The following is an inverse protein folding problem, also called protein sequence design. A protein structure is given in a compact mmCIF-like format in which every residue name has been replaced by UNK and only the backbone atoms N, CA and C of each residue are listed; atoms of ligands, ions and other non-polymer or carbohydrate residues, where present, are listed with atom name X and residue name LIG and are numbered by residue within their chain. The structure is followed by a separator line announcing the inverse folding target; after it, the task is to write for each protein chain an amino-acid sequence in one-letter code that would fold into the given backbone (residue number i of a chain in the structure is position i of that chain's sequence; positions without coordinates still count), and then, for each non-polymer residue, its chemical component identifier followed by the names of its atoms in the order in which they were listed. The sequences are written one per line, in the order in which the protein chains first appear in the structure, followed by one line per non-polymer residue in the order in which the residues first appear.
data_IF_171294042684
#
_entry.id   IF_171294042684
#
_cell.length_a   1.000
_cell.length_b   1.000
_cell.length_c   1.000
_cell.angle_alpha   90.00
_cell.angle_beta   90.00
_cell.angle_gamma   90.00
#
_symmetry.space_group_name_H-M   'P 1'
#
loop_
_entity.id
_entity.type
_entity.pdbx_description
1 polymer ?
#
# COMPACT_ATOMS: atom_id res chain seq x y z
N UNK A 1 51.00 -20.42 -5.24
CA UNK A 1 51.33 -19.24 -6.35
C UNK A 1 50.40 -19.19 -7.22
N UNK A 2 49.89 -17.85 -7.76
CA UNK A 2 49.60 -16.52 -7.72
C UNK A 2 48.35 -16.08 -7.26
N UNK A 3 48.80 -14.90 -6.57
CA UNK A 3 47.65 -13.74 -6.27
C UNK A 3 48.46 -12.94 -7.51
N UNK A 4 47.59 -11.90 -7.97
CA UNK A 4 47.28 -10.89 -8.57
C UNK A 4 46.56 -9.33 -7.78
N UNK A 5 47.46 -8.86 -7.19
CA UNK A 5 47.35 -7.82 -6.81
C UNK A 5 47.68 -6.27 -8.25
N UNK A 6 47.19 -5.42 -7.97
CA UNK A 6 47.33 -4.53 -8.98
C UNK A 6 46.20 -3.06 -8.79
N UNK A 7 46.01 -2.14 -8.12
CA UNK A 7 47.18 -0.93 -8.02
C UNK A 7 47.31 0.19 -8.78
N UNK A 8 46.90 1.09 -9.26
CA UNK A 8 47.21 2.45 -9.44
C UNK A 8 46.62 3.84 -9.14
N UNK A 9 47.47 3.95 -7.81
CA UNK A 9 47.96 5.19 -7.15
C UNK A 9 48.41 6.43 -8.23
N UNK A 10 48.04 8.31 -8.26
CA UNK A 10 49.19 8.78 -7.25
C UNK A 10 48.62 9.73 -7.59
N UNK A 11 48.51 10.63 -5.88
CA UNK A 11 49.32 12.17 -5.69
C UNK A 11 48.99 13.20 -6.44
N UNK A 12 48.70 14.00 -5.84
CA UNK A 12 49.61 15.37 -4.64
C UNK A 12 49.02 16.47 -4.22
N UNK A 13 49.72 16.31 -2.60
CA UNK A 13 49.10 17.14 -1.32
C UNK A 13 49.29 18.72 -1.58
N UNK A 14 49.60 19.67 -0.56
CA UNK A 14 50.54 20.88 -0.14
C UNK A 14 49.20 21.62 0.93
N UNK A 15 49.87 21.36 2.48
CA UNK A 15 49.97 22.59 3.46
C UNK A 15 48.81 23.04 3.59
N UNK A 16 48.76 23.70 5.15
CA UNK A 16 49.41 23.60 6.07
C UNK A 16 48.87 25.04 6.87
N UNK A 17 49.03 25.04 8.30
CA UNK A 17 48.56 25.56 9.79
C UNK A 17 47.85 26.71 10.02
N UNK A 18 47.01 26.61 10.98
CA UNK A 18 47.02 27.40 12.13
C UNK A 18 46.16 28.74 12.83
N UNK A 19 45.82 28.72 14.05
CA UNK A 19 44.95 29.63 15.02
C UNK A 19 43.47 29.67 15.02
N UNK A 20 42.85 30.18 15.58
CA UNK A 20 42.82 30.73 17.06
C UNK A 20 42.02 29.73 18.28
N UNK A 21 41.79 30.02 19.26
CA UNK A 21 41.09 29.78 20.40
C UNK A 21 40.04 30.91 20.70
N UNK A 22 38.64 30.79 20.59
CA UNK A 22 37.92 32.05 21.16
C UNK A 22 36.78 31.72 22.06
N UNK A 23 36.98 32.36 23.67
CA UNK A 23 36.18 32.04 25.07
C UNK A 23 34.60 31.94 24.60
N UNK A 24 34.53 31.03 25.54
CA UNK A 24 32.83 30.96 25.52
C UNK A 24 32.18 31.69 26.61
N UNK A 25 30.93 32.47 26.45
CA UNK A 25 29.95 32.87 27.46
C UNK A 25 29.07 31.78 27.95
N UNK A 26 29.31 31.20 28.87
CA UNK A 26 27.12 30.95 29.49
C UNK A 26 26.86 32.37 30.15
N UNK A 27 25.49 32.24 29.80
CA UNK A 27 24.25 31.29 30.04
C UNK A 27 23.36 32.00 30.44
N UNK A 28 22.07 31.02 29.59
CA UNK A 28 20.95 31.46 30.01
C UNK A 28 19.73 30.29 29.74
N UNK A 29 19.41 29.38 30.90
CA UNK A 29 18.37 28.11 30.84
C UNK A 29 17.25 28.61 30.98
N UNK A 30 16.57 28.65 29.82
CA UNK A 30 15.07 29.03 29.46
C UNK A 30 14.15 27.49 29.97
N UNK A 31 13.69 27.34 30.60
CA UNK A 31 12.46 26.29 31.70
C UNK A 31 11.55 25.64 30.22
N UNK A 32 11.23 26.55 28.82
CA UNK A 32 10.61 25.95 28.10
C UNK A 32 11.40 25.55 27.05
N UNK A 33 12.63 24.89 27.23
CA UNK A 33 13.29 24.35 25.97
C UNK A 33 12.66 23.03 25.71
N UNK A 34 11.56 22.66 25.11
CA UNK A 34 10.95 21.01 24.78
C UNK A 34 11.27 21.95 23.56
N UNK A 35 12.34 21.46 22.59
CA UNK A 35 12.49 21.82 21.03
C UNK A 35 11.31 21.52 20.63
N UNK A 36 10.66 22.08 19.49
CA UNK A 36 9.56 21.50 18.84
C UNK A 36 10.01 20.93 17.72
N UNK A 37 9.56 19.81 17.90
CA UNK A 37 10.19 18.75 16.68
C UNK A 37 9.64 19.24 15.57
N UNK A 38 10.33 19.09 14.62
CA UNK A 38 10.37 19.85 13.00
C UNK A 38 8.88 18.99 12.68
N UNK A 39 8.61 19.68 11.98
CA UNK A 39 6.96 18.60 11.67
C UNK A 39 7.03 17.41 10.30
N UNK A 40 8.58 17.01 10.00
CA UNK A 40 8.62 15.85 9.13
C UNK A 40 9.26 14.69 10.68
N UNK A 41 9.57 15.60 11.47
CA UNK A 41 9.71 14.56 12.70
C UNK A 41 8.48 13.69 13.35
N UNK A 42 7.41 15.02 13.49
CA UNK A 42 6.18 14.99 14.09
C UNK A 42 5.75 13.43 13.73
N UNK A 43 5.34 13.91 12.17
CA UNK A 43 4.68 12.87 11.27
C UNK A 43 5.06 11.92 11.29
N UNK A 44 6.28 11.26 11.77
CA UNK A 44 6.42 10.54 11.55
C UNK A 44 7.03 9.48 13.00
N UNK A 45 6.67 10.31 14.32
CA UNK A 45 6.41 9.97 15.53
C UNK A 45 5.72 8.69 15.65
N UNK A 46 6.22 7.76 16.11
CA UNK A 46 5.22 6.45 16.92
C UNK A 46 3.95 6.65 17.72
N UNK A 47 4.31 7.75 18.25
CA UNK A 47 2.20 8.41 18.47
C UNK A 47 1.42 8.62 17.95
N UNK A 48 1.99 9.96 16.36
CA UNK A 48 1.66 10.34 15.84
C UNK A 48 0.96 9.16 14.49
N UNK A 49 1.31 8.19 14.19
CA UNK A 49 1.33 7.11 13.70
C UNK A 49 0.01 5.80 14.02
N UNK A 50 0.53 5.95 15.81
CA UNK A 50 -0.65 5.13 16.46
C UNK A 50 -1.63 5.93 16.11
N UNK A 51 -2.09 7.09 16.51
CA UNK A 51 -3.15 7.79 16.62
C UNK A 51 -3.68 8.05 15.28
N UNK A 52 -2.99 8.23 13.86
CA UNK A 52 -3.21 8.85 12.62
C UNK A 52 -2.82 8.33 11.58
N UNK A 53 -2.16 7.08 11.74
CA UNK A 53 -2.53 6.03 10.25
C UNK A 53 -3.07 4.73 10.50
N UNK A 54 -4.39 4.24 10.02
CA UNK A 54 -5.02 3.44 10.59
C UNK A 54 -4.99 2.56 8.68
N UNK A 55 -5.24 1.26 8.49
CA UNK A 55 -5.27 0.54 7.07
C UNK A 55 -6.98 -0.03 7.17
N UNK A 56 -7.50 0.78 6.26
CA UNK A 56 -8.95 0.44 5.87
C UNK A 56 -10.24 0.99 7.03
N UNK A 57 -9.71 1.34 8.09
CA UNK A 57 -10.28 1.76 9.37
C UNK A 57 -10.03 0.68 10.53
N UNK A 58 -8.67 -0.05 10.41
CA UNK A 58 -8.23 -1.03 11.07
C UNK A 58 -7.13 -0.31 11.67
N UNK A 59 -7.03 -0.36 13.00
CA UNK A 59 -5.54 -0.01 13.56
C UNK A 59 -4.50 -0.66 13.63
N UNK A 60 -3.55 0.09 13.29
CA UNK A 60 -2.18 -0.69 12.84
C UNK A 60 -1.19 -0.20 14.20
N UNK A 61 -0.71 -1.18 15.10
CA UNK A 61 -0.51 -1.46 15.94
C UNK A 61 1.05 -0.94 16.17
N UNK A 62 1.17 0.78 16.17
CA UNK A 62 2.62 1.39 16.01
C UNK A 62 3.37 1.37 17.48
N UNK A 63 2.43 0.83 18.42
CA UNK A 63 2.89 0.79 19.93
C UNK A 63 4.27 -0.24 19.82
N UNK A 64 4.11 -1.32 18.94
CA UNK A 64 4.73 -2.33 18.88
C UNK A 64 6.15 -2.11 17.71
N UNK A 65 6.96 -1.62 18.27
CA UNK A 65 8.70 -1.39 17.41
C UNK A 65 8.83 -2.12 16.46
N UNK A 66 8.52 -3.27 16.64
CA UNK A 66 8.42 -4.08 15.12
C UNK A 66 7.79 -3.91 13.76
N UNK A 67 6.41 -3.38 14.36
CA UNK A 67 5.66 -3.01 13.45
C UNK A 67 6.23 -1.17 12.98
N UNK A 68 6.36 -0.96 14.05
CA UNK A 68 6.63 0.52 13.66
C UNK A 68 8.49 0.98 12.82
N UNK A 69 9.08 0.07 13.15
CA UNK A 69 10.69 -0.18 12.29
C UNK A 69 10.22 -0.33 10.83
N UNK A 70 9.45 -1.32 10.80
CA UNK A 70 8.94 -1.85 9.66
C UNK A 70 8.40 -1.45 8.50
N UNK A 71 7.45 -0.33 8.83
CA UNK A 71 7.14 0.93 8.51
C UNK A 71 8.29 1.79 8.53
N UNK A 72 8.88 2.15 8.95
CA UNK A 72 9.97 3.26 8.76
C UNK A 72 11.23 2.59 7.63
N UNK A 73 11.02 1.73 7.43
CA UNK A 73 12.03 0.96 6.64
C UNK A 73 11.44 0.91 5.51
N UNK A 74 10.12 0.64 4.95
CA UNK A 74 9.13 0.49 4.03
C UNK A 74 9.33 1.99 3.41
N UNK A 75 8.89 3.19 4.38
CA UNK A 75 9.04 4.56 4.10
C UNK A 75 10.11 4.96 3.12
N UNK A 76 11.23 4.97 4.30
CA UNK A 76 12.64 5.23 3.51
C UNK A 76 13.29 4.84 2.51
N UNK A 77 12.39 3.22 2.07
CA UNK A 77 13.31 3.00 0.62
C UNK A 77 12.16 3.26 -0.77
N UNK A 78 10.96 4.32 0.15
CA UNK A 78 10.77 4.70 -1.33
C UNK A 78 10.40 6.43 -1.18
N UNK A 79 10.65 6.94 0.02
CA UNK A 79 10.50 8.53 -0.10
C UNK A 79 12.17 9.02 -1.34
N UNK A 80 12.02 9.47 -2.22
CA UNK A 80 12.59 9.71 -3.33
C UNK A 80 11.49 10.97 -4.04
N UNK A 81 12.16 11.63 -4.85
CA UNK A 81 11.61 13.20 -5.41
C UNK A 81 11.01 12.10 -6.79
N UNK A 82 11.27 11.34 -7.46
CA UNK A 82 10.60 10.16 -8.26
C UNK A 82 9.64 9.20 -8.05
N UNK A 83 9.87 8.84 -7.02
CA UNK A 83 8.55 8.26 -6.10
C UNK A 83 7.58 8.97 -5.90
N UNK A 84 7.37 9.87 -5.57
CA UNK A 84 6.69 11.11 -5.09
C UNK A 84 6.25 11.80 -6.44
N UNK A 85 6.56 12.48 -7.46
CA UNK A 85 6.54 12.81 -8.70
C UNK A 85 5.53 11.53 -9.35
N UNK A 86 5.72 10.50 -9.42
CA UNK A 86 5.09 9.69 -10.28
C UNK A 86 3.82 8.64 -9.23
N UNK A 87 3.82 9.01 -7.73
CA UNK A 87 2.29 9.12 -7.30
C UNK A 87 1.75 9.78 -6.91
N UNK A 88 1.61 10.96 -7.08
CA UNK A 88 1.25 12.50 -7.98
C UNK A 88 0.72 12.28 -9.17
N UNK A 89 1.33 11.96 -10.19
CA UNK A 89 0.51 11.22 -11.58
C UNK A 89 -0.29 10.73 -11.92
N UNK A 90 0.03 9.25 -10.67
CA UNK A 90 -1.17 8.19 -10.05
C UNK A 90 -2.40 8.68 -9.93
N UNK A 91 -2.36 9.45 -8.80
CA UNK A 91 -3.11 10.06 -8.09
C UNK A 91 -4.01 10.88 -8.79
N UNK A 92 -3.40 12.20 -9.38
CA UNK A 92 -4.47 12.93 -10.74
C UNK A 92 -4.87 11.77 -11.66
N UNK A 93 -4.23 10.72 -12.30
CA UNK A 93 -4.31 10.22 -13.32
C UNK A 93 -5.93 8.63 -13.10
N UNK A 94 -5.61 7.98 -12.03
CA UNK A 94 -6.49 6.80 -12.25
C UNK A 94 -7.09 6.58 -10.64
N UNK A 95 -7.11 7.49 -9.60
CA UNK A 95 -8.05 7.82 -8.50
C UNK A 95 -9.33 7.87 -8.89
N UNK A 96 -9.77 8.88 -9.86
CA UNK A 96 -10.74 9.46 -10.35
C UNK A 96 -11.56 8.39 -10.94
N UNK A 97 -11.31 7.35 -11.50
CA UNK A 97 -11.91 5.95 -12.05
C UNK A 97 -12.00 5.22 -11.07
N UNK A 98 -10.89 5.00 -10.28
CA UNK A 98 -11.15 3.62 -9.10
C UNK A 98 -12.51 3.78 -8.32
N UNK A 99 -12.00 4.86 -7.44
CA UNK A 99 -12.52 5.64 -5.76
C UNK A 99 -14.10 5.27 -6.17
N UNK A 100 -14.56 5.52 -7.47
CA UNK A 100 -16.13 5.83 -7.40
C UNK A 100 -16.58 3.87 -7.74
N UNK A 101 -15.67 3.23 -8.11
CA UNK A 101 -16.07 1.99 -8.41
C UNK A 101 -15.83 1.02 -6.83
N UNK A 102 -14.60 1.62 -6.21
CA UNK A 102 -14.32 0.99 -4.94
C UNK A 102 -15.58 1.30 -3.96
N UNK A 103 -15.58 2.23 -3.83
CA UNK A 103 -17.10 2.99 -2.97
C UNK A 103 -18.22 2.12 -3.89
N UNK A 104 -18.79 2.18 -5.07
CA UNK A 104 -19.90 1.46 -5.61
C UNK A 104 -20.14 -0.34 -4.99
N UNK A 105 -18.67 -0.31 -4.49
CA UNK A 105 -18.49 -2.40 -4.12
C UNK A 105 -18.43 -2.02 -2.67
N UNK A 106 -18.46 -1.35 -1.95
CA UNK A 106 -17.88 -0.99 -0.41
C UNK A 106 -16.72 -1.58 -0.33
N UNK A 107 -15.97 -0.98 -1.37
CA UNK A 107 -14.20 -1.50 -0.57
C UNK A 107 -13.45 -0.34 -0.26
N UNK A 108 -13.05 -0.76 0.65
CA UNK A 108 -12.39 1.08 1.33
C UNK A 108 -11.08 1.30 0.49
N UNK A 109 -10.81 2.75 0.97
CA UNK A 109 -10.38 3.38 -0.28
C UNK A 109 -8.71 3.27 -0.36
N UNK A 110 -8.31 3.03 0.76
CA UNK A 110 -6.81 2.83 0.80
C UNK A 110 -6.47 1.18 -0.23
N UNK A 111 -7.10 0.55 -0.84
CA UNK A 111 -7.41 -0.60 -1.71
C UNK A 111 -6.97 0.29 -3.38
N UNK A 112 -7.25 1.22 -3.69
CA UNK A 112 -6.46 2.39 -4.90
C UNK A 112 -5.55 2.11 -4.93
N UNK A 113 -4.44 1.65 -4.01
CA UNK A 113 -3.15 1.41 -3.59
C UNK A 113 -2.70 0.13 -4.41
N UNK A 114 -3.11 -0.60 -4.10
CA UNK A 114 -2.81 -2.19 -5.08
C UNK A 114 -2.26 -1.90 -6.26
N UNK A 115 -2.94 -1.14 -7.53
CA UNK A 115 -2.65 -1.17 -9.05
C UNK A 115 -1.64 -0.25 -8.82
N UNK A 116 -0.77 0.55 -7.92
CA UNK A 116 0.43 0.97 -7.79
C UNK A 116 0.93 -0.12 -7.27
N UNK A 117 0.84 -0.47 -6.16
CA UNK A 117 2.65 -1.60 -6.29
C UNK A 117 2.54 -3.01 -6.38
N UNK A 118 1.23 -3.06 -7.74
CA UNK A 118 1.15 -4.18 -8.43
C UNK A 118 1.85 -4.01 -9.93
N UNK A 119 1.35 -3.35 -10.06
CA UNK A 119 2.44 -3.10 -11.42
C UNK A 119 2.53 -1.43 -12.32
N UNK A 120 2.54 -0.25 -11.06
CA UNK A 120 2.95 1.08 -11.02
C UNK A 120 1.55 1.68 -12.04
N UNK A 121 0.58 1.34 -12.45
CA UNK A 121 -0.61 1.37 -13.52
C UNK A 121 -0.10 1.16 -14.79
N UNK A 122 0.77 0.33 -14.86
CA UNK A 122 0.88 -0.30 -16.53
C UNK A 122 0.17 -1.15 -16.93
N UNK A 123 -0.56 -0.74 -17.23
CA UNK A 123 -1.63 -1.54 -18.53
C UNK A 123 -1.07 -2.82 -19.05
N UNK A 124 0.20 -3.17 -19.35
CA UNK A 124 0.66 -4.03 -20.00
C UNK A 124 1.23 -4.90 -19.17
N UNK A 125 1.71 -4.20 -17.70
CA UNK A 125 2.50 -5.22 -17.00
C UNK A 125 2.15 -6.58 -16.92
N UNK A 126 3.37 -7.34 -17.11
CA UNK A 126 3.13 -8.79 -17.07
C UNK A 126 4.29 -9.44 -16.14
N UNK A 127 3.55 -10.22 -15.27
CA UNK A 127 4.84 -10.92 -14.51
C UNK A 127 5.26 -12.73 -15.02
N UNK A 128 6.58 -12.87 -14.06
CA UNK A 128 6.66 -13.90 -14.79
C UNK A 128 5.67 -15.46 -14.78
N UNK A 129 4.92 -14.85 -13.28
CA UNK A 129 3.85 -16.24 -13.39
C UNK A 129 2.88 -16.16 -13.96
N UNK A 130 2.60 -14.80 -14.99
CA UNK A 130 1.96 -14.38 -15.67
C UNK A 130 0.85 -13.89 -15.58
N UNK A 131 0.32 -13.12 -13.99
CA UNK A 131 0.02 -12.02 -13.60
C UNK A 131 -0.22 -10.78 -14.92
N UNK A 132 -1.60 -10.54 -15.03
CA UNK A 132 -1.24 -8.84 -16.18
C UNK A 132 -2.07 -8.07 -15.79
N UNK A 133 -1.51 -6.91 -16.42
CA UNK A 133 -2.87 -5.32 -15.92
C UNK A 133 -2.57 -4.56 -14.74
N UNK A 134 -3.38 -3.77 -14.38
CA UNK A 134 -3.60 -2.93 -13.52
C UNK A 134 -3.30 -3.75 -12.05
N UNK A 135 -4.53 -4.51 -12.20
CA UNK A 135 -4.69 -5.01 -10.64
C UNK A 135 -3.47 -6.59 -10.92
N UNK A 136 -2.87 -6.30 -11.88
CA UNK A 136 -1.92 -7.72 -11.34
C UNK A 136 -2.28 -9.46 -11.38
N UNK A 137 -3.70 -9.72 -12.50
CA UNK A 137 -4.58 -10.91 -12.44
C UNK A 137 -4.09 -11.95 -12.76
N UNK A 138 -4.05 -13.26 -12.32
CA UNK A 138 -3.75 -14.59 -12.35
C UNK A 138 -5.10 -14.60 -13.87
N UNK A 139 -4.69 -15.65 -14.82
CA UNK A 139 -5.36 -15.94 -15.27
C UNK A 139 -6.84 -16.51 -14.89
N UNK A 140 -6.69 -17.67 -14.08
CA UNK A 140 -7.70 -17.59 -13.81
C UNK A 140 -8.34 -17.44 -12.38
N UNK A 141 -7.73 -16.40 -11.58
CA UNK A 141 -8.62 -15.80 -11.02
C UNK A 141 -9.17 -14.46 -11.99
N UNK A 142 -8.85 -14.08 -12.73
CA UNK A 142 -9.50 -12.90 -13.92
C UNK A 142 -10.72 -13.58 -14.29
N UNK A 143 -10.82 -15.21 -14.78
CA UNK A 143 -11.86 -15.49 -14.94
C UNK A 143 -12.77 -15.93 -14.21
N UNK A 144 -12.75 -16.29 -13.29
CA UNK A 144 -13.45 -16.66 -11.96
C UNK A 144 -14.31 -15.42 -11.82
N UNK A 145 -13.82 -14.14 -11.58
CA UNK A 145 -14.29 -12.70 -11.25
C UNK A 145 -14.52 -12.29 -12.79
N UNK A 146 -15.19 -13.00 -13.83
CA UNK A 146 -15.69 -12.15 -14.84
C UNK A 146 -15.07 -11.37 -15.70
N UNK A 147 -13.25 -11.34 -15.89
CA UNK A 147 -12.73 -10.94 -17.03
C UNK A 147 -12.43 -11.73 -17.92
N UNK A 148 -12.86 -11.47 -19.45
CA UNK A 148 -12.39 -12.24 -20.60
C UNK A 148 -10.79 -12.38 -20.13
N UNK A 149 -10.26 -13.63 -20.86
CA UNK A 149 -8.33 -13.64 -21.05
C UNK A 149 -8.20 -14.60 -22.24
N UNK A 150 -8.40 -14.22 -23.20
CA UNK A 150 -7.81 -14.76 -24.48
C UNK A 150 -6.35 -14.10 -25.28
N UNK A 151 -6.18 -15.10 -26.41
CA UNK A 151 -5.01 -14.53 -27.48
C UNK A 151 -5.72 -13.01 -27.64
N UNK A 152 -6.94 -12.56 -28.13
CA UNK A 152 -7.66 -11.64 -28.58
C UNK A 152 -8.16 -10.82 -27.86
N UNK A 153 -8.41 -10.84 -26.72
CA UNK A 153 -8.91 -9.85 -25.22
C UNK A 153 -8.48 -10.09 -24.17
N UNK A 154 -7.98 -9.45 -23.39
CA UNK A 154 -7.39 -9.74 -22.10
C UNK A 154 -7.86 -7.98 -21.38
N UNK A 155 -9.32 -8.56 -20.68
CA UNK A 155 -9.69 -7.34 -19.81
C UNK A 155 -9.25 -7.16 -18.55
N UNK A 156 -7.76 -8.06 -18.40
CA UNK A 156 -6.99 -7.39 -17.40
C UNK A 156 -6.58 -6.23 -17.56
N UNK A 157 -6.17 -5.66 -18.75
CA UNK A 157 -5.37 -4.76 -19.19
C UNK A 157 -6.82 -3.09 -19.48
N UNK A 158 -7.75 -3.56 -19.01
CA UNK A 158 -8.65 -2.32 -18.91
C UNK A 158 -9.03 -2.25 -17.41
N UNK A 159 -8.96 -1.25 -17.29
CA UNK A 159 -8.97 -0.26 -15.24
C UNK A 159 -10.23 -0.54 -14.76
N UNK A 160 -11.25 0.02 -15.33
CA UNK A 160 -12.58 -0.03 -15.10
C UNK A 160 -12.83 -1.76 -14.60
N UNK A 161 -12.94 -2.45 -15.47
CA UNK A 161 -13.37 -4.04 -15.53
C UNK A 161 -12.34 -5.16 -14.84
N UNK A 162 -10.99 -4.48 -14.66
CA UNK A 162 -9.90 -5.03 -13.79
C UNK A 162 -10.48 -4.74 -12.30
N UNK A 163 -10.76 -3.34 -11.84
CA UNK A 163 -11.27 -2.70 -10.70
C UNK A 163 -12.57 -3.30 -10.18
N UNK A 164 -13.46 -3.51 -11.61
CA UNK A 164 -14.72 -4.61 -11.07
C UNK A 164 -14.11 -5.56 -10.54
N UNK A 165 -13.80 -6.62 -11.46
CA UNK A 165 -13.40 -7.81 -10.74
C UNK A 165 -12.41 -7.49 -9.53
N UNK A 166 -11.48 -6.98 -8.90
CA UNK A 166 -10.58 -6.84 -8.01
C UNK A 166 -11.69 -6.33 -6.85
N UNK A 167 -12.73 -5.93 -7.11
CA UNK A 167 -14.00 -5.34 -5.72
C UNK A 167 -14.68 -6.46 -5.48
N UNK A 168 -14.99 -7.67 -6.51
CA UNK A 168 -15.42 -8.75 -6.06
C UNK A 168 -14.57 -10.03 -5.69
N UNK A 169 -13.20 -9.74 -5.82
CA UNK A 169 -12.49 -10.64 -5.14
C UNK A 169 -11.92 -10.16 -3.92
N UNK A 170 -11.70 -8.86 -3.45
CA UNK A 170 -11.43 -8.54 -2.27
C UNK A 170 -12.61 -8.65 -1.15
N UNK A 171 -14.07 -8.68 -1.63
CA UNK A 171 -14.87 -8.94 -0.77
C UNK A 171 -15.03 -10.17 -0.67
N UNK A 172 -15.00 -11.24 -1.49
CA UNK A 172 -14.89 -12.93 -1.11
C UNK A 172 -13.63 -13.13 0.14
N UNK A 173 -12.75 -12.38 -0.33
CA UNK A 173 -11.49 -12.37 0.63
C UNK A 173 -12.14 -11.78 2.01
N UNK A 174 -12.99 -10.91 2.29
CA UNK A 174 -13.31 -10.16 3.19
C UNK A 174 -14.25 -10.98 4.00
N UNK A 175 -15.19 -11.74 3.17
CA UNK A 175 -16.15 -12.83 3.56
C UNK A 175 -15.42 -13.39 4.16
N UNK A 176 -14.48 -14.29 4.32
CA UNK A 176 -13.78 -14.83 4.31
C UNK A 176 -13.00 -14.80 5.92
N UNK A 177 -12.10 -13.48 5.82
CA UNK A 177 -11.22 -13.21 6.77
C UNK A 177 -11.45 -11.80 7.59
N UNK A 178 -12.60 -11.16 7.55
CA UNK A 178 -13.10 -10.44 8.35
C UNK A 178 -12.03 -9.29 8.43
N UNK A 179 -10.59 -9.06 7.90
CA UNK A 179 -10.01 -8.43 8.45
C UNK A 179 -9.35 -7.43 6.85
N UNK A 180 -9.38 -6.10 6.85
CA UNK A 180 -8.77 -5.86 5.54
C UNK A 180 -7.48 -6.00 5.21
N UNK A 181 -6.59 -5.84 6.53
CA UNK A 181 -5.23 -5.92 6.54
C UNK A 181 -5.06 -7.54 5.94
N UNK A 182 -5.69 -8.70 6.29
CA UNK A 182 -5.80 -10.04 5.96
C UNK A 182 -5.91 -9.68 4.22
N UNK A 183 -7.09 -9.37 4.03
CA UNK A 183 -7.52 -9.39 2.46
C UNK A 183 -6.49 -8.84 1.84
N UNK A 184 -5.77 -7.92 2.27
CA UNK A 184 -4.67 -6.90 1.38
C UNK A 184 -3.50 -8.39 1.33
N UNK A 185 -3.28 -8.83 2.35
CA UNK A 185 -2.01 -9.60 2.68
C UNK A 185 -2.54 -11.39 1.30
N UNK A 186 -3.86 -11.86 1.84
CA UNK A 186 -4.34 -12.46 0.82
C UNK A 186 -4.46 -12.44 -0.71
N UNK A 187 -4.34 -10.90 -1.12
CA UNK A 187 -4.54 -10.53 -2.47
C UNK A 187 -3.08 -11.02 -2.90
N UNK A 188 -1.97 -10.80 -2.33
CA UNK A 188 -0.69 -10.81 -2.61
C UNK A 188 0.00 -12.48 -2.94
N UNK A 189 -0.85 -13.17 -1.63
CA UNK A 189 -0.35 -14.78 -1.49
C UNK A 189 -0.74 -15.49 -2.02
N UNK A 190 -2.33 -15.13 -2.00
CA UNK A 190 -3.30 -16.10 -2.57
C UNK A 190 -3.79 -16.81 -0.87
N UNK A 191 -4.96 -16.10 -0.53
CA UNK A 191 -6.43 -17.09 0.72
C UNK A 191 -5.74 -18.10 0.80
N UNK A 192 -5.29 -19.32 -0.27
CA UNK A 192 -5.34 -20.74 0.75
C UNK A 192 -3.85 -21.00 1.64
N UNK A 193 -2.44 -19.85 1.06
CA UNK A 193 -1.65 -19.48 1.30
C UNK A 193 -1.45 -19.28 2.80
N UNK A 194 -2.25 -17.93 2.97
CA UNK A 194 -2.37 -17.06 4.02
C UNK A 194 -3.06 -17.76 5.34
N UNK A 195 -4.12 -18.57 4.81
CA UNK A 195 -5.01 -19.88 5.82
C UNK A 195 -4.03 -20.49 6.53
N UNK A 196 -3.48 -21.09 5.77
CA UNK A 196 -2.35 -22.12 6.19
C UNK A 196 -1.31 -21.41 7.15
N UNK A 197 -1.01 -20.17 7.02
CA UNK A 197 -0.10 -19.52 7.55
C UNK A 197 -0.46 -19.06 8.88
N UNK A 198 -2.09 -18.73 8.91
CA UNK A 198 -2.42 -18.72 9.92
C UNK A 198 -2.84 -19.80 10.95
N UNK A 199 -3.42 -20.72 10.43
CA UNK A 199 -3.50 -22.03 11.38
C UNK A 199 -2.16 -22.03 11.64
N UNK A 200 -1.02 -22.80 10.83
CA UNK A 200 -0.25 -22.83 11.57
C UNK A 200 0.45 -22.33 12.46
N UNK A 201 0.88 -21.16 12.36
CA UNK A 201 0.94 -20.18 13.29
C UNK A 201 -0.11 -20.00 14.63
N UNK A 202 -1.11 -20.23 14.38
CA UNK A 202 -2.51 -20.18 15.43
C UNK A 202 -2.75 -18.46 15.91
N UNK A 203 -2.14 -17.77 14.80
CA UNK A 203 -2.71 -16.48 14.67
C UNK A 203 -3.69 -15.84 13.32
N UNK A 204 -4.70 -14.49 14.18
CA UNK A 204 -5.66 -13.73 13.24
C UNK A 204 -5.13 -12.72 13.05
N UNK A 205 -4.31 -12.15 13.52
CA UNK A 205 -3.31 -10.92 12.90
C UNK A 205 -2.85 -11.18 12.20
N UNK A 206 -2.63 -9.62 11.06
CA UNK A 206 -1.82 -9.78 9.87
C UNK A 206 -0.22 -9.50 10.78
N UNK A 207 -0.25 -8.13 11.97
CA UNK A 207 0.48 -7.89 12.60
C UNK A 207 1.28 -9.09 13.08
N UNK A 208 1.06 -10.00 13.56
CA UNK A 208 1.45 -11.19 14.29
C UNK A 208 1.73 -12.62 13.70
N UNK A 209 1.26 -12.43 12.34
CA UNK A 209 1.41 -13.36 11.19
C UNK A 209 3.22 -13.23 10.88
N UNK A 210 4.10 -14.25 11.04
CA UNK A 210 5.45 -14.32 10.56
C UNK A 210 5.12 -15.24 9.21
N UNK A 211 5.04 -13.95 7.95
CA UNK A 211 5.03 -13.72 6.73
C UNK A 211 6.51 -13.84 5.88
N UNK A 212 5.92 -14.56 4.52
CA UNK A 212 7.35 -13.99 3.66
C UNK A 212 7.65 -12.33 3.40
N UNK A 213 8.82 -12.52 3.10
CA UNK A 213 9.18 -10.62 2.78
C UNK A 213 8.68 -10.10 1.68
N UNK A 214 7.13 -10.56 1.11
CA UNK A 214 6.75 -10.19 0.26
C UNK A 214 5.77 -9.44 0.88
N UNK A 215 4.48 -10.70 1.35
CA UNK A 215 3.61 -10.28 2.08
C UNK A 215 3.70 -9.59 2.76
N UNK A 216 4.43 -10.35 4.02
CA UNK A 216 4.44 -9.15 4.93
C UNK A 216 5.11 -7.69 5.33
N UNK A 217 5.49 -7.50 4.02
CA UNK A 217 5.61 -5.68 3.36
C UNK A 217 4.45 -5.25 2.93
N UNK A 218 3.33 -5.98 2.57
CA UNK A 218 2.09 -5.69 1.87
C UNK A 218 1.56 -4.67 2.00
N UNK A 219 0.90 -4.68 3.13
CA UNK A 219 0.07 -3.91 3.97
C UNK A 219 0.39 -2.38 4.09
N UNK A 220 2.44 -2.74 4.77
CA UNK A 220 2.80 -1.71 5.07
C UNK A 220 3.61 -0.70 3.41
N UNK A 221 3.97 -1.30 2.92
CA UNK A 221 3.68 -0.53 1.47
C UNK A 221 2.34 0.32 0.66
N UNK A 222 1.10 -0.01 1.08
CA UNK A 222 -0.11 0.94 1.12
C UNK A 222 -0.04 1.74 2.27
N UNK A 223 0.47 1.52 3.09
CA UNK A 223 0.44 2.59 4.23
C UNK A 223 1.69 3.36 4.14
N UNK A 224 2.50 3.57 3.19
CA UNK A 224 3.36 4.32 2.62
C UNK A 224 3.22 4.94 2.10
N UNK A 225 1.91 4.53 0.93
CA UNK A 225 1.59 5.64 0.01
C UNK A 225 0.36 6.22 0.29
N UNK A 226 -0.28 5.63 1.27
CA UNK A 226 -1.24 6.64 2.11
C UNK A 226 -0.38 7.94 3.08
N UNK A 227 0.22 7.61 3.80
CA UNK A 227 1.24 8.25 4.51
C UNK A 227 1.59 9.48 3.60
N UNK A 228 2.39 9.06 2.65
CA UNK A 228 2.84 10.29 1.72
C UNK A 228 1.92 11.39 1.16
N UNK A 229 0.76 10.68 0.85
CA UNK A 229 -0.46 11.60 -0.06
C UNK A 229 -1.39 12.59 0.98
N UNK A 230 -1.46 11.76 2.00
CA UNK A 230 -2.18 12.85 3.22
C UNK A 230 -0.98 13.76 3.89
N UNK A 231 0.09 13.59 3.94
CA UNK A 231 1.17 14.17 4.17
C UNK A 231 1.57 15.03 3.25
N UNK A 232 1.35 15.07 2.34
CA UNK A 232 2.11 15.57 0.55
C UNK A 232 2.68 16.79 1.42
N UNK A 233 2.17 17.83 1.79
CA UNK A 233 2.83 19.25 1.99
C UNK A 233 4.46 18.80 3.23
N UNK A 234 4.50 17.83 3.95
CA UNK A 234 5.78 17.83 4.31
C UNK A 234 7.13 16.99 3.57
N UNK A 235 5.90 16.39 1.95
CA UNK A 235 7.23 16.04 1.81
C UNK A 235 7.56 17.07 -0.10
N UNK A 236 7.06 18.36 0.60
CA UNK A 236 6.75 19.58 -0.42
C UNK A 236 7.78 19.90 -1.49
N UNK A 237 8.84 19.73 -1.04
CA UNK A 237 10.07 19.92 -1.90
C UNK A 237 9.41 18.57 -3.61
N UNK A 238 9.25 18.15 -3.54
CA UNK A 238 8.46 17.09 -4.49
C UNK A 238 7.17 17.33 -4.64
N UNK A 239 6.16 17.77 -4.54
CA UNK A 239 4.55 17.88 -4.62
C UNK A 239 4.17 19.26 -5.16
N UNK A 240 4.41 19.02 -6.40
CA UNK A 240 2.80 19.98 -7.02
C UNK A 240 1.93 20.38 -6.60
N UNK A 241 1.66 21.80 -6.65
CA UNK A 241 0.01 22.02 -6.08
C UNK A 241 -1.43 21.80 -6.04
N UNK A 242 -1.34 21.19 -7.14
CA UNK A 242 -2.53 20.09 -8.06
C UNK A 242 -2.68 18.97 -7.00
N UNK A 243 -1.66 18.42 -6.49
CA UNK A 243 -1.96 17.09 -5.73
C UNK A 243 -2.50 17.20 -3.94
N UNK A 244 -1.62 18.66 -3.64
CA UNK A 244 -2.43 18.62 -2.43
C UNK A 244 -3.85 19.38 -2.46
N UNK A 245 -3.92 19.76 -3.75
CA UNK A 245 -5.74 19.80 -3.80
C UNK A 245 -6.71 18.68 -4.11
N UNK A 246 -5.94 17.76 -4.62
CA UNK A 246 -6.80 16.31 -4.59
C UNK A 246 -7.04 15.78 -3.36
N UNK A 247 -5.89 15.85 -2.56
CA UNK A 247 -6.01 15.69 -1.44
C UNK A 247 -7.01 16.06 -0.17
N UNK A 248 -7.05 17.55 -0.22
CA UNK A 248 -7.32 18.70 0.15
C UNK A 248 -9.08 18.55 -0.09
N UNK A 249 -9.75 18.03 -1.62
CA UNK A 249 -10.70 17.63 -2.04
C UNK A 249 -11.03 16.32 -1.14
N UNK A 250 -10.31 15.01 -0.85
CA UNK A 250 -11.36 14.17 -0.37
C UNK A 250 -11.20 14.21 0.94
N UNK A 251 -10.98 15.34 1.83
CA UNK A 251 -10.77 15.15 3.05
C UNK A 251 -11.98 16.43 3.31
N UNK A 252 -12.59 17.20 2.55
CA UNK A 252 -13.99 17.58 2.38
C UNK A 252 -15.09 16.81 2.29
N UNK A 253 -14.30 15.98 1.02
CA UNK A 253 -15.53 14.99 0.80
C UNK A 253 -15.91 14.26 1.72
N UNK A 254 -14.94 13.46 2.24
CA UNK A 254 -15.18 12.91 3.71
C UNK A 254 -15.66 13.21 4.91
N UNK A 255 -15.47 14.41 4.93
CA UNK A 255 -16.41 14.99 6.01
C UNK A 255 -17.99 15.50 5.39
N UNK A 256 -18.20 15.47 4.62
CA UNK A 256 -19.24 15.52 3.81
C UNK A 256 -20.06 14.09 3.25
N UNK A 257 -19.20 13.07 3.42
CA UNK A 257 -20.14 11.67 3.42
C UNK A 257 -20.27 11.60 5.23
N UNK A 258 -19.40 11.59 6.20
CA UNK A 258 -19.16 11.43 7.58
C UNK A 258 -20.59 12.26 8.07
N UNK A 259 -20.58 13.70 8.16
CA UNK A 259 -22.03 14.73 7.98
C UNK A 259 -23.50 13.93 7.27
N UNK A 260 -23.24 12.89 6.36
CA UNK A 260 -24.77 12.68 5.55
C UNK A 260 -24.64 10.74 6.30
N UNK A 261 -23.20 10.54 6.42
CA UNK A 261 -23.59 9.72 7.57
C UNK A 261 -24.20 9.82 8.98
N UNK A 262 -23.73 10.85 9.90
CA UNK A 262 -24.28 11.37 11.00
C UNK A 262 -25.50 11.77 10.90
N UNK A 263 -26.09 12.55 9.73
CA UNK A 263 -27.55 12.72 9.35
C UNK A 263 -28.09 11.60 9.07
N UNK A 264 -28.45 10.58 8.49
CA UNK A 264 -28.45 9.39 8.46
C UNK A 264 -28.97 8.41 9.44
N UNK A 265 -28.31 8.85 10.77
CA UNK A 265 -28.16 8.03 12.15
C UNK A 265 -29.51 8.45 13.34
N UNK A 266 -30.00 9.83 12.65
CA UNK A 266 -30.74 10.68 13.57
C UNK A 266 -32.15 10.56 12.83
N UNK A 267 -32.56 9.50 12.37
CA UNK A 267 -33.76 9.24 12.02
C UNK A 267 -34.31 8.13 11.10
N UNK A 268 -35.35 7.56 12.69
CA UNK A 268 -36.19 6.15 12.10
C UNK A 268 -36.50 5.27 13.82
N UNK A 269 -36.83 6.19 14.63
CA UNK A 269 -37.73 5.30 14.72
C UNK A 269 -39.22 5.27 14.49
N UNK A 270 -39.24 4.19 13.64
CA UNK A 270 -40.76 3.30 14.50
C UNK A 270 -40.97 2.43 13.80
N UNK A 271 -41.57 1.08 14.08
CA UNK A 271 -42.61 -0.39 13.71
C UNK A 271 -42.10 -0.97 12.56
N UNK A 272 -41.98 -2.36 13.06
CA UNK A 272 -42.35 -3.65 12.91
C UNK A 272 -42.69 -4.13 11.20
N UNK A 273 -42.30 -5.46 11.26
CA UNK A 273 -43.22 -6.21 10.45
C UNK A 273 -42.63 -6.59 8.83
N UNK A 274 -42.68 -8.10 9.05
CA UNK A 274 -43.48 -8.61 7.43
C UNK A 274 -41.83 -8.63 6.68
N UNK A 275 -41.51 -10.21 6.71
CA UNK A 275 -40.53 -10.66 5.93
C UNK A 275 -40.97 -10.88 4.33
N UNK A 276 -40.07 -10.94 3.41
CA UNK A 276 -40.00 -11.64 2.28
C UNK A 276 -38.64 -11.80 1.89
N UNK A 277 -38.35 -13.58 1.99
CA UNK A 277 -36.98 -13.92 1.70
C UNK A 277 -36.85 -13.75 -0.30
N UNK A 278 -35.57 -13.67 0.06
CA UNK A 278 -35.14 -13.63 -2.12
C UNK A 278 -34.11 -14.74 -1.81
N UNK A 279 -34.19 -15.63 -2.74
CA UNK A 279 -33.53 -17.02 -2.99
C UNK A 279 -31.85 -17.07 -3.16
N UNK A 280 -30.78 -17.56 -2.29
CA UNK A 280 -29.21 -17.54 -3.18
C UNK A 280 -29.37 -18.29 -4.76
N UNK A 281 -28.38 -17.15 -5.27
CA UNK A 281 -27.95 -18.52 -6.24
C UNK A 281 -27.13 -19.67 -5.81
N UNK A 282 -26.87 -20.92 -6.03
CA UNK A 282 -26.45 -21.88 -5.83
C UNK A 282 -24.79 -22.07 -6.28
N UNK A 283 -23.37 -21.56 -5.92
CA UNK A 283 -22.40 -21.60 -6.01
C UNK A 283 -22.14 -23.25 -5.63
N UNK A 284 -21.49 -24.12 -6.79
CA UNK A 284 -20.94 -25.36 -6.36
C UNK A 284 -19.27 -24.77 -6.17
N UNK A 285 -18.61 -25.78 -4.89
CA UNK A 285 -17.62 -25.75 -4.66
C UNK A 285 -16.68 -26.55 -5.71
N UNK A 286 -15.39 -25.79 -6.00
CA UNK A 286 -14.48 -25.99 -7.04
C UNK A 286 -13.55 -26.50 -6.29
N UNK A 287 -12.63 -27.85 -6.00
CA UNK A 287 -11.09 -28.47 -5.15
C UNK A 287 -10.11 -28.05 -6.37
N UNK A 288 -9.23 -27.16 -5.78
CA UNK A 288 -7.94 -27.03 -6.56
C UNK A 288 -7.24 -27.95 -6.43
N UNK A 289 -7.05 -28.86 -8.21
CA UNK A 289 -6.07 -29.97 -7.74
C UNK A 289 -4.60 -29.83 -8.17
N UNK A 290 -3.93 -30.45 -7.61
CA UNK A 290 -2.27 -29.84 -6.92
C UNK A 290 -1.39 -29.78 -8.82
N UNK A 291 -0.80 -28.73 -8.63
CA UNK A 291 0.57 -29.28 -9.98
C UNK A 291 1.29 -28.55 -9.33
N UNK A 292 2.63 -29.28 -9.12
CA UNK A 292 4.11 -29.08 -8.48
C UNK A 292 5.25 -28.51 -9.41
N UNK A 293 6.23 -28.01 -8.93
CA UNK A 293 7.32 -27.37 -9.44
C UNK A 293 7.87 -27.57 -10.40
N UNK A 294 8.39 -26.76 -10.98
CA UNK A 294 9.90 -26.84 -12.18
C UNK A 294 9.96 -25.46 -12.17
N UNK A 295 11.17 -24.83 -12.06
CA UNK A 295 11.92 -23.72 -12.27
C UNK A 295 12.81 -23.61 -13.44
N UNK A 296 13.09 -22.68 -13.93
CA UNK A 296 13.99 -22.34 -14.84
C UNK A 296 13.52 -22.32 -16.79
N UNK A 297 13.71 -21.40 -17.10
CA UNK A 297 14.44 -20.54 -18.13
C UNK A 297 13.62 -19.27 -18.67
N UNK A 298 14.65 -18.11 -18.85
CA UNK A 298 15.48 -16.89 -19.18
C UNK A 298 14.55 -16.18 -20.60
N UNK A 299 14.31 -14.62 -20.03
CA UNK A 299 14.69 -13.80 -21.05
C UNK A 299 13.85 -12.73 -20.93
N UNK A 300 14.62 -11.43 -20.65
CA UNK A 300 14.65 -9.98 -20.82
C UNK A 300 12.86 -9.61 -20.89
N UNK A 301 12.86 -8.63 -19.55
CA UNK A 301 12.15 -7.22 -19.57
C UNK A 301 13.23 -6.65 -18.50
N UNK A 302 14.08 -6.44 -19.08
CA UNK A 302 15.16 -5.81 -18.08
C UNK A 302 15.24 -3.93 -18.36
N UNK A 303 15.23 -3.25 -17.73
CA UNK A 303 15.14 -1.92 -17.43
C UNK A 303 13.89 -0.65 -17.73
N UNK A 304 12.62 -0.77 -16.73
CA UNK A 304 11.90 0.31 -17.41
C UNK A 304 11.57 0.57 -15.85
N UNK A 305 11.73 -0.16 -14.25
CA UNK A 305 11.54 0.21 -13.54
C UNK A 305 11.64 -0.92 -12.31
N UNK A 306 12.73 -0.87 -11.19
CA UNK A 306 13.05 -1.03 -10.20
C UNK A 306 12.85 -0.16 -8.82
N UNK A 307 12.07 -0.29 -8.61
CA UNK A 307 11.48 0.65 -7.28
C UNK A 307 10.55 -0.08 -6.48
N UNK A 308 9.84 -1.05 -6.26
CA UNK A 308 9.32 -1.88 -5.62
C UNK A 308 10.25 -2.68 -4.37
#
# INVERSE_FOLDING_TARGET
MKKHFSLCALLIAFSGTLFAAGEKPGKVDDPNSSALMKPSEYKTSQSYLTSALTFSGEAVPFDNDDVYQKFLTNLNKRISSSFIENLQTISLSWFPVIEPILAKYGIPEDFKFIPAIESGFVKNARSVSGAVGYWQFMPATARAYGLRVSKKVDDRKNLEKSTIAACRYLNDLYERLGSWTLVAAAYNVGHNALESAMDRQNEDGYFDLKLNKETGNYVYKVLVFKHILENAADFDPYFNSSVVRYANLQDISSIGLLTLGALSGMGAQSNSASGSKVPKPAVNPITPKQLGSKKKLIAKAGKVFNWL
#
